data_IF_819992665467
#
_entry.id   IF_819992665467
#
_cell.length_a   1.000
_cell.length_b   1.000
_cell.length_c   1.000
_cell.angle_alpha   90.00
_cell.angle_beta   90.00
_cell.angle_gamma   90.00
#
_symmetry.space_group_name_H-M   'P 1'
#
loop_
_entity.id
_entity.type
_entity.pdbx_description
1 polymer ?
#
# COMPACT_ATOMS: atom_id res chain seq x y z
N UNK A 1 -15.30 -18.95 1.50
CA UNK A 1 -14.03 -19.24 0.84
C UNK A 1 -12.73 -18.60 0.93
N UNK A 2 -11.77 -19.09 0.71
CA UNK A 2 -10.14 -18.24 1.20
C UNK A 2 -9.48 -17.89 0.32
N UNK A 3 -9.10 -16.83 -0.17
CA UNK A 3 -8.19 -16.50 -0.94
C UNK A 3 -6.56 -16.10 -0.65
N UNK A 4 -5.93 -16.88 -0.88
CA UNK A 4 -4.40 -16.18 -0.51
C UNK A 4 -4.16 -15.32 -1.66
N UNK A 5 -3.06 -14.38 -1.02
CA UNK A 5 -2.23 -13.54 -1.57
C UNK A 5 -0.95 -13.42 -1.40
N UNK A 6 0.14 -13.74 -2.06
CA UNK A 6 1.18 -13.96 -1.13
C UNK A 6 2.05 -12.67 -1.50
N UNK A 7 2.90 -11.93 -0.72
CA UNK A 7 3.46 -10.51 -0.89
C UNK A 7 4.14 -10.07 -2.47
N UNK A 8 4.93 -11.67 -3.30
CA UNK A 8 5.51 -11.06 -4.30
C UNK A 8 4.27 -11.07 -5.21
N UNK A 9 2.87 -11.21 -4.70
CA UNK A 9 1.66 -10.63 -5.87
C UNK A 9 0.79 -9.46 -5.52
N UNK A 10 2.06 -8.81 -4.31
CA UNK A 10 1.53 -7.33 -4.51
C UNK A 10 1.86 -6.56 -5.52
N UNK A 11 1.22 -5.15 -5.79
CA UNK A 11 1.72 -4.05 -6.46
C UNK A 11 3.47 -3.59 -6.01
N UNK A 12 4.47 -3.43 -5.98
CA UNK A 12 5.11 -2.95 -6.45
C UNK A 12 5.58 -1.47 -6.62
N UNK A 13 6.60 -0.36 -5.53
CA UNK A 13 7.20 0.83 -6.15
C UNK A 13 8.23 0.84 -5.36
N UNK A 14 9.08 1.28 -6.40
CA UNK A 14 10.71 1.52 -5.49
C UNK A 14 11.00 2.79 -6.37
N UNK A 15 10.86 3.90 -5.24
CA UNK A 15 11.60 4.98 -5.61
C UNK A 15 12.67 5.29 -5.10
N UNK A 16 13.71 4.69 -5.02
CA UNK A 16 15.12 4.34 -4.52
C UNK A 16 14.97 4.84 -2.54
N UNK A 17 14.95 5.74 -2.10
CA UNK A 17 14.38 5.94 -1.00
C UNK A 17 13.31 5.20 0.13
N UNK A 18 12.61 4.43 -0.85
CA UNK A 18 11.04 3.94 -0.42
C UNK A 18 10.83 2.44 -1.03
N UNK A 19 11.09 1.52 -0.93
CA UNK A 19 10.69 0.54 -1.04
C UNK A 19 8.92 -0.17 -0.38
N UNK A 20 7.84 0.29 -1.78
CA UNK A 20 6.73 -0.12 -1.11
C UNK A 20 6.27 -0.93 -1.99
N UNK A 21 5.57 -2.13 -1.33
CA UNK A 21 3.96 -2.95 -1.47
C UNK A 21 2.84 -3.01 -1.54
N UNK A 22 1.90 -2.89 -2.39
CA UNK A 22 0.74 -2.52 -2.16
C UNK A 22 -0.28 -3.76 -2.29
N UNK A 23 -1.28 -4.06 -0.90
CA UNK A 23 -2.10 -5.32 -1.41
C UNK A 23 -3.15 -5.38 -2.50
N UNK A 24 -3.69 -3.87 -2.35
CA UNK A 24 -4.90 -3.30 -2.58
C UNK A 24 -4.20 -1.95 -3.64
N UNK A 25 -5.56 -1.74 -4.74
CA UNK A 25 -4.78 -1.02 -5.49
C UNK A 25 -4.48 0.48 -4.98
N UNK A 26 -3.42 1.67 -5.11
CA UNK A 26 -2.73 2.32 -4.37
C UNK A 26 -2.16 3.27 -4.99
N UNK A 27 -1.89 4.39 -4.92
CA UNK A 27 -0.79 5.63 -6.12
C UNK A 27 -0.97 5.00 -7.21
N UNK A 28 -0.07 4.99 -8.02
CA UNK A 28 0.45 4.09 -8.86
C UNK A 28 0.35 3.12 -9.71
N UNK A 29 -0.24 2.32 -8.61
CA UNK A 29 -0.47 0.86 -9.14
C UNK A 29 -2.15 0.39 -8.68
N UNK A 30 -2.53 -0.41 -10.06
CA UNK A 30 -3.64 -0.49 -10.10
C UNK A 30 -4.59 -1.66 -10.26
N UNK A 31 -5.13 -2.49 -9.79
CA UNK A 31 -5.57 -3.55 -9.73
C UNK A 31 -7.19 -4.07 -10.03
N UNK A 32 -7.78 -3.84 -11.38
CA UNK A 32 -9.38 -3.96 -10.50
C UNK A 32 -9.65 -4.59 -10.14
N UNK A 33 -9.68 -5.56 -9.55
CA UNK A 33 -9.89 -6.93 -8.97
C UNK A 33 -9.94 -6.39 -7.82
N UNK A 34 -8.76 -5.49 -7.30
CA UNK A 34 -8.48 -5.47 -6.02
C UNK A 34 -8.13 -4.37 -5.71
N UNK A 35 -9.70 -3.53 -5.16
CA UNK A 35 -10.03 -1.99 -4.98
C UNK A 35 -9.71 -1.67 -3.09
N UNK A 36 -9.96 -3.21 -2.35
CA UNK A 36 -9.97 -3.19 -1.05
C UNK A 36 -11.02 -4.72 -0.50
N UNK A 37 -10.82 -4.45 0.52
CA UNK A 37 -11.74 -5.64 1.33
C UNK A 37 -12.90 -5.21 2.68
N UNK A 38 -14.19 -5.34 1.85
CA UNK A 38 -15.02 -4.52 3.28
C UNK A 38 -14.38 -3.34 3.07
N UNK A 39 -14.35 -3.11 4.77
CA UNK A 39 -14.14 -1.14 5.30
C UNK A 39 -12.42 -1.21 4.84
N UNK A 40 -11.93 -2.10 4.92
CA UNK A 40 -9.71 -2.00 4.46
C UNK A 40 -9.82 -1.52 3.10
N UNK A 41 -9.42 -0.50 2.78
CA UNK A 41 -8.85 -0.02 1.31
C UNK A 41 -7.58 -0.18 0.80
N UNK A 42 -6.49 0.06 2.05
CA UNK A 42 -5.14 0.20 1.48
C UNK A 42 -4.74 -0.66 2.59
N UNK A 43 -3.69 -1.36 2.34
CA UNK A 43 -2.94 -2.24 3.25
C UNK A 43 -1.77 -2.43 2.45
N UNK A 44 -0.76 -1.64 2.97
CA UNK A 44 0.77 -0.92 2.20
C UNK A 44 1.54 -1.75 3.34
N UNK A 45 3.09 -2.41 3.24
CA UNK A 45 4.07 -2.75 3.44
C UNK A 45 5.24 -1.69 2.93
N UNK A 46 5.70 -0.89 3.55
CA UNK A 46 6.59 0.37 2.94
C UNK A 46 7.98 0.01 4.09
N UNK A 47 9.25 0.16 2.88
CA UNK A 47 10.48 0.06 4.07
C UNK A 47 11.15 1.90 3.84
N UNK A 48 11.66 2.64 4.60
CA UNK A 48 12.36 3.58 4.25
C UNK A 48 13.68 3.44 4.18
N UNK A 49 14.40 4.50 3.38
CA UNK A 49 15.81 4.55 3.82
C UNK A 49 16.44 5.26 4.59
N UNK A 50 17.28 4.75 5.98
CA UNK A 50 17.77 5.64 6.82
C UNK A 50 17.73 7.42 6.34
N UNK A 51 17.54 8.03 7.23
CA UNK A 51 17.13 9.35 7.26
C UNK A 51 16.07 9.81 6.11
N UNK A 52 15.16 8.82 5.87
CA UNK A 52 14.05 9.18 4.56
C UNK A 52 13.16 9.40 5.76
N UNK A 53 11.92 10.40 4.73
CA UNK A 53 10.29 10.48 5.52
C UNK A 53 9.66 11.14 4.35
N UNK A 54 8.57 10.60 5.09
CA UNK A 54 7.18 11.27 3.80
C UNK A 54 6.89 12.42 4.49
N UNK A 55 6.32 13.59 3.17
CA UNK A 55 6.08 14.87 3.89
C UNK A 55 4.49 14.58 4.43
N UNK A 56 4.14 15.71 5.18
CA UNK A 56 3.31 15.98 5.64
C UNK A 56 2.22 15.89 4.65
N UNK A 57 1.03 15.32 5.20
CA UNK A 57 -0.39 15.55 3.94
C UNK A 57 -1.20 14.93 4.85
N UNK A 58 -2.42 15.53 4.36
CA UNK A 58 -3.75 14.63 4.35
C UNK A 58 -4.49 13.94 4.16
N UNK A 59 -5.17 12.97 4.76
CA UNK A 59 -6.34 11.88 4.66
C UNK A 59 -7.48 12.58 4.20
N UNK A 60 -8.17 11.52 3.59
CA UNK A 60 -9.76 11.43 2.97
C UNK A 60 -10.58 10.99 4.47
N UNK A 61 -11.55 10.88 4.33
CA UNK A 61 -12.27 10.23 5.73
C UNK A 61 -11.90 8.88 5.98
N UNK A 62 -10.76 8.68 6.55
CA UNK A 62 -10.06 7.37 6.81
C UNK A 62 -9.26 7.15 8.18
N UNK A 63 -9.35 6.18 8.57
CA UNK A 63 -8.54 5.76 9.99
C UNK A 63 -7.12 5.22 9.12
N UNK A 64 -6.23 5.84 10.06
CA UNK A 64 -4.89 4.90 9.78
C UNK A 64 -4.46 4.37 10.84
N UNK A 65 -3.71 3.52 10.61
CA UNK A 65 -2.93 2.18 11.87
C UNK A 65 -1.96 1.89 11.18
N UNK A 66 -0.60 2.11 11.72
CA UNK A 66 0.86 2.24 11.66
C UNK A 66 1.37 1.04 12.80
#
# INVERSE_FOLDING_TARGET
>A
MITTRTAKQCGQADYGWLQARYTFSFGHYFDPTLLGYASLRVLNQEVLAPGASFQPRTYPKVDILT
#
